data_IF_359021217242
#
_entry.id   IF_359021217242
#
_cell.length_a   1.000
_cell.length_b   1.000
_cell.length_c   1.000
_cell.angle_alpha   90.00
_cell.angle_beta   90.00
_cell.angle_gamma   90.00
#
_symmetry.space_group_name_H-M   'P 1'
#
loop_
_entity.id
_entity.type
_entity.pdbx_description
1 polymer ?
#
# COMPACT_ATOMS: atom_id res chain seq x y z
N UNK A 1 -36.56 -18.95 22.84
CA UNK A 1 -35.09 -19.01 22.80
C UNK A 1 -34.54 -19.00 21.80
N UNK A 2 -34.81 -19.82 20.63
CA UNK A 2 -33.87 -19.63 19.44
C UNK A 2 -34.39 -18.27 18.77
N UNK A 3 -35.59 -18.03 18.87
CA UNK A 3 -35.60 -16.67 17.85
C UNK A 3 -35.11 -15.12 18.71
N UNK A 4 -34.65 -15.26 19.88
CA UNK A 4 -33.94 -14.28 20.73
C UNK A 4 -32.58 -13.78 20.14
N UNK A 5 -32.05 -15.28 20.30
CA UNK A 5 -30.56 -15.55 19.54
C UNK A 5 -30.18 -15.07 18.52
N UNK A 6 -31.06 -15.11 17.43
CA UNK A 6 -31.05 -14.80 16.23
C UNK A 6 -30.98 -12.85 16.31
N UNK A 7 -32.01 -12.49 16.79
CA UNK A 7 -31.95 -11.19 17.11
C UNK A 7 -30.67 -10.49 17.46
N UNK A 8 -30.57 -11.16 18.75
CA UNK A 8 -29.52 -10.79 19.27
C UNK A 8 -27.82 -10.93 18.58
N UNK A 9 -27.75 -11.86 17.58
CA UNK A 9 -26.26 -12.18 17.07
C UNK A 9 -26.56 -10.64 15.10
N UNK A 10 -27.85 -10.38 14.80
CA UNK A 10 -27.68 -9.47 13.71
C UNK A 10 -28.00 -8.10 14.56
N UNK A 11 -28.33 -7.91 15.53
CA UNK A 11 -28.05 -6.63 16.55
C UNK A 11 -26.38 -6.78 16.92
N UNK A 12 -25.44 -7.61 16.89
CA UNK A 12 -24.24 -7.61 17.29
C UNK A 12 -23.98 -6.96 15.94
N UNK A 13 -23.61 -7.99 14.75
CA UNK A 13 -23.73 -7.53 13.29
C UNK A 13 -23.52 -6.37 12.68
N UNK A 14 -24.68 -5.60 13.42
CA UNK A 14 -25.33 -4.15 12.97
C UNK A 14 -24.40 -2.70 13.65
N UNK A 15 -24.42 -3.42 15.08
CA UNK A 15 -23.28 -2.33 15.87
C UNK A 15 -21.87 -2.44 15.35
N UNK A 16 -21.01 -3.02 15.05
CA UNK A 16 -19.95 -3.14 14.46
C UNK A 16 -19.44 -2.76 13.09
N UNK A 17 -20.61 -1.95 12.46
CA UNK A 17 -19.97 -1.33 11.22
C UNK A 17 -19.66 0.31 11.16
N UNK A 18 -19.58 1.15 12.39
CA UNK A 18 -19.78 2.03 12.58
C UNK A 18 -18.44 2.54 13.63
N UNK A 19 -16.94 2.01 13.36
CA UNK A 19 -15.74 2.98 13.33
C UNK A 19 -15.16 2.31 12.31
N UNK A 20 -15.31 2.48 11.13
CA UNK A 20 -14.32 3.05 10.25
C UNK A 20 -13.69 4.35 10.95
N UNK A 21 -12.25 4.41 11.42
CA UNK A 21 -11.14 5.14 11.60
C UNK A 21 -11.33 5.85 10.30
N UNK A 22 -11.95 6.74 10.11
CA UNK A 22 -11.09 7.98 8.74
C UNK A 22 -9.60 8.08 9.32
N UNK A 23 -8.74 7.30 9.13
CA UNK A 23 -7.33 7.20 8.91
C UNK A 23 -7.09 8.64 8.66
N UNK A 24 -7.17 9.87 9.09
CA UNK A 24 -6.66 11.08 8.87
C UNK A 24 -5.03 11.04 7.90
N UNK A 25 -4.89 10.75 6.59
CA UNK A 25 -3.95 10.65 5.97
C UNK A 25 -3.36 12.23 6.11
N UNK A 26 -2.33 12.19 7.64
CA UNK A 26 -1.74 13.31 7.40
C UNK A 26 -0.96 13.60 6.29
N UNK A 27 -0.71 14.78 6.17
CA UNK A 27 0.07 15.27 4.69
C UNK A 27 1.76 14.59 4.88
N UNK A 28 1.67 14.12 4.92
CA UNK A 28 3.05 13.34 5.02
C UNK A 28 3.34 11.69 4.64
N UNK A 29 3.80 11.83 3.93
CA UNK A 29 4.30 10.45 2.82
C UNK A 29 4.40 9.50 3.54
N UNK A 30 3.34 7.99 3.46
CA UNK A 30 3.52 7.22 4.27
C UNK A 30 4.56 6.47 4.20
N UNK A 31 4.92 6.61 2.62
CA UNK A 31 6.59 5.80 2.28
C UNK A 31 7.85 6.43 2.79
N UNK A 32 7.65 7.48 2.73
CA UNK A 32 8.63 8.34 3.76
C UNK A 32 8.68 8.08 4.90
N UNK A 33 7.50 8.19 5.54
CA UNK A 33 7.96 8.24 6.99
C UNK A 33 8.14 6.70 7.53
N UNK A 34 7.81 5.52 6.40
CA UNK A 34 8.12 4.23 7.05
C UNK A 34 10.09 3.73 6.79
N UNK A 35 10.18 4.72 5.89
CA UNK A 35 12.12 4.56 5.66
C UNK A 35 12.62 5.58 6.80
N UNK A 36 11.99 6.57 7.79
CA UNK A 36 12.35 7.50 8.61
C UNK A 36 12.32 6.70 9.93
N UNK A 37 11.25 5.87 10.12
CA UNK A 37 10.83 4.56 11.40
C UNK A 37 12.38 3.95 11.17
N UNK A 38 12.07 2.84 9.75
CA UNK A 38 13.82 2.15 9.59
C UNK A 38 14.68 1.97 9.93
N UNK A 39 14.77 3.62 9.77
CA UNK A 39 15.69 4.21 9.78
C UNK A 39 16.80 4.29 11.40
N UNK A 40 15.58 4.86 12.12
CA UNK A 40 15.61 5.54 13.56
C UNK A 40 15.88 4.21 14.36
N UNK A 41 14.47 3.16 13.93
CA UNK A 41 15.00 1.38 14.26
C UNK A 41 16.47 1.33 14.43
N UNK A 42 16.92 1.12 13.52
CA UNK A 42 18.47 0.95 13.18
C UNK A 42 19.53 1.59 14.37
N UNK A 43 19.06 2.85 14.03
CA UNK A 43 20.07 3.69 15.12
C UNK A 43 19.61 3.72 16.84
N UNK A 44 18.30 3.18 16.96
CA UNK A 44 17.84 3.24 18.74
C UNK A 44 18.38 1.59 18.91
N UNK A 45 18.22 0.33 17.95
CA UNK A 45 18.90 -0.74 18.39
C UNK A 45 20.13 -1.19 19.21
N UNK A 46 20.91 0.04 18.30
CA UNK A 46 22.65 0.52 19.03
C UNK A 46 22.91 1.09 20.48
N UNK A 47 21.94 1.87 20.73
CA UNK A 47 22.13 2.34 22.05
C UNK A 47 21.30 1.80 23.11
N UNK A 48 20.39 1.03 22.81
CA UNK A 48 19.55 0.22 23.34
C UNK A 48 20.49 -0.93 23.97
N UNK A 49 21.50 -1.85 23.07
CA UNK A 49 22.45 -2.70 23.33
C UNK A 49 23.13 -2.23 24.20
N UNK A 50 23.55 -1.02 24.68
CA UNK A 50 24.43 -0.45 25.77
C UNK A 50 23.77 -0.06 26.77
N UNK A 51 22.69 -0.55 27.12
CA UNK A 51 22.02 -0.16 27.95
C UNK A 51 21.17 0.64 28.16
N UNK A 52 21.27 1.78 27.32
CA UNK A 52 20.25 2.79 27.24
C UNK A 52 18.23 2.79 27.45
N UNK A 53 18.34 2.79 28.63
CA UNK A 53 17.25 2.49 28.47
C UNK A 53 16.05 3.55 28.27
N UNK A 54 16.49 4.58 27.60
CA UNK A 54 15.82 5.72 27.42
C UNK A 54 15.09 5.32 25.49
N UNK A 55 16.62 4.49 25.18
CA UNK A 55 17.09 3.93 23.53
C UNK A 55 15.67 2.81 23.50
N UNK A 56 15.23 2.51 24.55
CA UNK A 56 14.82 0.90 24.73
C UNK A 56 13.20 1.17 25.08
N UNK A 57 12.30 2.55 25.46
CA UNK A 57 11.28 2.72 25.25
C UNK A 57 11.09 3.66 24.13
N UNK A 58 11.85 4.49 23.13
CA UNK A 58 11.83 5.29 21.86
C UNK A 58 11.75 4.04 20.93
N UNK A 59 12.44 2.89 21.24
CA UNK A 59 12.25 1.56 20.38
C UNK A 59 11.12 1.25 20.14
N UNK A 60 10.32 1.17 21.38
CA UNK A 60 9.22 0.34 21.42
C UNK A 60 8.28 1.46 20.85
N UNK A 61 8.58 2.86 21.15
CA UNK A 61 7.20 3.43 20.55
C UNK A 61 7.55 3.73 19.14
N UNK A 62 9.01 3.96 18.66
CA UNK A 62 8.71 3.85 17.05
C UNK A 62 8.35 2.85 16.35
N UNK A 63 8.51 1.50 16.69
CA UNK A 63 8.04 0.05 16.30
C UNK A 63 6.56 0.31 16.35
N UNK A 64 5.81 0.66 17.59
CA UNK A 64 4.31 1.24 17.43
C UNK A 64 3.66 1.67 16.14
N UNK A 65 4.81 2.76 15.96
CA UNK A 65 4.42 3.44 14.80
C UNK A 65 5.07 2.95 13.19
N UNK A 66 5.40 2.39 13.22
CA UNK A 66 5.86 1.31 12.29
C UNK A 66 4.91 0.16 12.21
N UNK A 67 4.30 -0.39 13.01
CA UNK A 67 3.33 -1.33 12.82
C UNK A 67 1.98 -0.38 12.03
N UNK A 68 1.39 1.13 12.96
CA UNK A 68 0.95 1.46 12.32
C UNK A 68 1.05 2.05 10.73
N UNK A 69 2.16 2.61 10.57
CA UNK A 69 2.45 3.06 9.15
C UNK A 69 2.12 1.79 8.16
N UNK A 70 2.61 1.00 8.08
CA UNK A 70 2.25 -0.88 7.51
C UNK A 70 1.14 -1.28 7.39
N UNK A 71 0.05 -0.46 8.52
CA UNK A 71 -1.45 -0.90 8.23
C UNK A 71 -2.04 0.19 7.40
N UNK A 72 -1.43 1.64 7.14
CA UNK A 72 -1.67 2.58 6.40
C UNK A 72 -1.45 2.48 4.91
N UNK A 73 0.08 2.26 4.84
CA UNK A 73 0.38 1.63 3.22
C UNK A 73 -0.53 0.39 2.59
N UNK A 74 -0.53 -0.71 3.54
CA UNK A 74 -1.56 -2.04 3.03
C UNK A 74 -2.54 -1.73 2.82
N UNK A 75 -3.67 -0.70 3.50
CA UNK A 75 -4.68 -0.38 2.92
C UNK A 75 -4.89 0.53 2.12
N UNK A 76 -4.12 1.49 1.87
CA UNK A 76 -3.78 2.21 0.70
C UNK A 76 -3.85 1.60 -0.94
N UNK A 77 -2.86 0.25 -0.47
CA UNK A 77 -2.23 -0.67 -1.43
C UNK A 77 -3.42 -1.00 -2.14
N UNK A 78 -4.49 -1.46 -0.65
CA UNK A 78 -5.17 -2.74 -1.24
C UNK A 78 -6.46 -1.51 -1.98
N UNK A 79 -6.71 -0.58 -1.19
CA UNK A 79 -7.39 0.30 -2.23
C UNK A 79 -7.37 0.55 -3.85
N UNK A 80 -5.75 1.19 -3.67
CA UNK A 80 -5.74 1.37 -4.87
C UNK A 80 -6.02 -0.26 -5.94
N UNK A 81 -5.31 -1.06 -5.45
CA UNK A 81 -5.72 -2.57 -6.16
C UNK A 81 -7.01 -2.64 -6.49
N UNK A 82 -8.32 -2.41 -6.06
CA UNK A 82 -9.37 -2.43 -6.01
C UNK A 82 -9.90 -1.57 -7.08
N UNK A 83 -9.28 -0.60 -7.30
CA UNK A 83 -9.59 0.71 -8.19
C UNK A 83 -9.48 0.55 -9.20
N UNK A 84 -8.26 0.00 -9.76
CA UNK A 84 -7.62 -0.46 -11.36
C UNK A 84 -8.20 -2.15 -11.20
N UNK A 85 -8.52 -2.96 -10.61
CA UNK A 85 -9.08 -3.98 -11.02
C UNK A 85 -10.80 -3.07 -11.38
N UNK A 86 -11.54 -2.51 -10.87
CA UNK A 86 -12.98 -2.02 -11.21
C UNK A 86 -12.95 -1.46 -12.36
N UNK A 87 -11.49 -0.63 -12.65
CA UNK A 87 -11.72 0.20 -13.93
C UNK A 87 -11.13 -0.81 -15.40
N UNK A 88 -10.82 -2.05 -14.94
CA UNK A 88 -10.13 -2.92 -16.11
C UNK A 88 -9.04 -2.89 -16.20
N UNK A 89 -8.02 -2.09 -15.60
CA UNK A 89 -6.67 -2.54 -15.60
C UNK A 89 -6.11 -4.29 -15.42
N UNK A 90 -5.74 -4.31 -16.57
CA UNK A 90 -4.22 -5.81 -16.25
C UNK A 90 -3.42 -5.46 -15.57
N UNK A 91 -3.45 -6.13 -14.29
CA UNK A 91 -1.97 -5.52 -13.48
C UNK A 91 -0.99 -6.61 -13.79
N UNK A 92 -1.41 -7.64 -14.66
CA UNK A 92 0.13 -8.95 -15.00
C UNK A 92 -0.30 -9.34 -16.41
N UNK A 93 1.04 -9.32 -16.86
CA UNK A 93 0.78 -10.39 -18.60
C UNK A 93 1.33 -11.37 -18.47
N UNK A 94 0.76 -12.07 -18.94
CA UNK A 94 1.30 -14.11 -19.42
C UNK A 94 2.97 -13.58 -20.67
N UNK A 95 3.33 -14.58 -20.22
CA UNK A 95 4.64 -14.75 -21.21
C UNK A 95 4.41 -14.80 -22.88
N UNK A 96 3.37 -15.51 -23.25
CA UNK A 96 3.00 -15.49 -24.57
C UNK A 96 2.02 -14.33 -24.94
N UNK A 97 1.31 -13.52 -24.24
CA UNK A 97 0.71 -12.00 -23.91
C UNK A 97 1.69 -10.76 -24.35
N UNK A 98 3.12 -11.30 -23.46
CA UNK A 98 4.33 -10.28 -23.87
C UNK A 98 5.11 -10.47 -24.99
N UNK A 99 4.60 -11.94 -25.52
CA UNK A 99 5.32 -12.22 -26.99
C UNK A 99 4.78 -11.79 -28.25
N UNK A 100 2.93 -11.79 -28.14
CA UNK A 100 1.98 -11.05 -28.61
C UNK A 100 2.52 -10.13 -29.09
N UNK A 101 2.51 -9.09 -28.37
CA UNK A 101 2.67 -7.62 -27.74
C UNK A 101 4.08 -6.96 -28.54
N UNK A 102 4.97 -8.25 -28.47
CA UNK A 102 6.29 -8.12 -28.96
C UNK A 102 6.54 -7.77 -30.72
N UNK A 103 5.38 -9.09 -31.22
CA UNK A 103 5.11 -9.16 -32.72
C UNK A 103 4.30 -8.00 -33.16
N UNK A 104 3.26 -7.66 -32.55
CA UNK A 104 2.46 -6.39 -32.88
C UNK A 104 3.20 -5.40 -33.14
N UNK A 105 3.95 -5.19 -32.08
CA UNK A 105 5.15 -3.76 -31.76
C UNK A 105 5.90 -3.83 -33.17
N UNK A 106 6.82 -5.07 -33.48
CA UNK A 106 7.53 -5.34 -34.69
C UNK A 106 6.87 -5.11 -35.99
N UNK A 107 5.58 -5.60 -36.00
CA UNK A 107 4.77 -5.57 -37.36
C UNK A 107 4.25 -4.07 -37.53
N UNK A 108 3.99 -2.94 -36.63
CA UNK A 108 2.89 -1.89 -36.80
C UNK A 108 3.63 -0.51 -36.05
N UNK A 109 4.98 -0.93 -35.94
CA UNK A 109 5.44 0.20 -34.56
C UNK A 109 4.95 0.20 -33.32
N UNK A 110 4.97 1.27 -32.17
CA UNK A 110 4.65 1.33 -30.95
C UNK A 110 3.60 1.97 -31.43
N UNK A 111 2.36 1.83 -30.57
CA UNK A 111 0.98 2.70 -30.49
C UNK A 111 1.55 4.13 -30.42
N UNK A 112 0.80 4.76 -30.89
CA UNK A 112 1.03 6.34 -31.03
C UNK A 112 0.72 6.96 -30.07
N UNK A 113 0.03 6.69 -29.08
CA UNK A 113 0.22 7.46 -27.70
C UNK A 113 1.18 6.66 -26.85
N UNK A 114 1.59 6.08 -26.74
CA UNK A 114 3.10 5.41 -26.20
C UNK A 114 4.49 6.43 -27.26
N UNK A 115 4.34 6.21 -28.45
CA UNK A 115 5.85 6.92 -28.72
C UNK A 115 5.07 8.59 -28.64
N UNK A 116 3.93 9.37 -28.09
CA UNK A 116 4.05 10.55 -27.67
C UNK A 116 4.12 10.46 -26.04
N UNK A 117 3.92 9.71 -25.60
CA UNK A 117 4.08 9.88 -23.88
C UNK A 117 6.15 9.94 -24.00
N UNK A 118 6.59 8.64 -24.87
CA UNK A 118 7.98 8.93 -24.91
C UNK A 118 8.88 10.20 -25.25
N UNK A 119 7.86 11.15 -26.42
CA UNK A 119 8.87 12.39 -26.72
C UNK A 119 8.53 13.85 -25.35
N UNK A 120 7.10 13.13 -24.89
CA UNK A 120 6.99 14.17 -23.90
C UNK A 120 7.65 14.16 -22.40
N UNK A 121 8.45 12.62 -22.43
CA UNK A 121 10.08 12.32 -21.57
C UNK A 121 11.08 12.86 -21.67
N UNK A 122 11.34 13.16 -23.41
CA UNK A 122 12.73 13.32 -23.45
C UNK A 122 13.07 12.91 -25.05
N UNK A 123 12.24 11.46 -25.23
CA UNK A 123 13.19 10.71 -25.96
C UNK A 123 12.77 11.46 -27.60
N UNK A 124 14.30 11.47 -28.39
CA UNK A 124 13.92 11.43 -29.74
C UNK A 124 13.39 10.60 -30.89
N UNK A 125 12.64 10.73 -31.91
CA UNK A 125 12.36 9.68 -33.21
C UNK A 125 13.89 8.74 -33.24
#
# INVERSE_FOLDING_TARGET
MRRSIIFFVISLLLGSLINASIVQADTQDPYKEFWEILWREAKLIEEAESGNITAINELIENSKAGAENAIIISTQTWQTLQELESAGVKLYYTEDELKEMIEEIKAKGLPQETVQALKNEGWSD
#
